data_IF_255677430778
#
_entry.id   IF_255677430778
#
_cell.length_a   1.000
_cell.length_b   1.000
_cell.length_c   1.000
_cell.angle_alpha   90.00
_cell.angle_beta   90.00
_cell.angle_gamma   90.00
#
_symmetry.space_group_name_H-M   'P 1'
#
loop_
_entity.id
_entity.type
_entity.pdbx_description
1 polymer ?
#
# COMPACT_ATOMS: atom_id res chain seq x y z
N UNK A 1 -34.38 -20.83 -4.34
CA UNK A 1 -33.68 -19.91 -2.90
C UNK A 1 -32.10 -20.27 -3.03
N UNK A 2 -31.16 -19.91 -3.61
CA UNK A 2 -29.71 -20.30 -3.22
C UNK A 2 -29.24 -19.23 -2.12
N UNK A 3 -28.90 -20.35 -1.36
CA UNK A 3 -28.11 -19.76 0.05
C UNK A 3 -26.84 -18.35 -0.37
N UNK A 4 -26.84 -17.42 -0.91
CA UNK A 4 -26.24 -16.44 -1.01
C UNK A 4 -25.89 -15.89 0.46
N UNK A 5 -24.74 -17.04 1.26
CA UNK A 5 -24.03 -16.58 2.71
C UNK A 5 -23.05 -15.25 1.97
N UNK A 6 -23.03 -13.95 2.70
CA UNK A 6 -22.28 -13.02 2.49
C UNK A 6 -20.70 -13.79 2.66
N UNK A 7 -20.26 -13.11 1.55
CA UNK A 7 -18.70 -13.74 1.69
C UNK A 7 -18.01 -13.45 2.56
N UNK A 8 -16.93 -14.69 3.27
CA UNK A 8 -16.32 -14.25 4.55
C UNK A 8 -15.76 -13.06 4.52
N UNK A 9 -16.39 -12.31 5.63
CA UNK A 9 -15.45 -10.85 5.89
C UNK A 9 -13.41 -10.99 5.29
N UNK A 10 -13.55 -10.69 4.45
CA UNK A 10 -12.04 -10.19 3.83
C UNK A 10 -11.43 -9.56 4.59
N UNK A 11 -10.46 -10.41 5.37
CA UNK A 11 -9.42 -9.63 6.49
C UNK A 11 -9.17 -8.22 5.97
N UNK A 12 -9.78 -6.64 6.36
CA UNK A 12 -9.73 -5.30 5.39
C UNK A 12 -8.58 -4.92 6.10
N UNK A 13 -7.70 -4.75 4.95
CA UNK A 13 -6.28 -4.14 5.70
C UNK A 13 -7.16 -2.31 6.22
N UNK A 14 -6.27 -2.44 7.52
CA UNK A 14 -5.99 -1.28 7.65
C UNK A 14 -5.88 0.24 7.02
N UNK A 15 -5.71 1.21 7.17
CA UNK A 15 -4.91 2.22 6.21
C UNK A 15 -3.23 2.43 6.48
N UNK A 16 -3.04 2.24 7.26
CA UNK A 16 -1.55 2.30 7.46
C UNK A 16 -0.94 0.76 6.66
N UNK A 17 -2.07 -0.35 6.35
CA UNK A 17 -1.15 -1.58 6.11
C UNK A 17 -1.52 -0.96 4.20
N UNK A 18 -2.15 -0.27 3.70
CA UNK A 18 -2.77 0.11 2.78
C UNK A 18 -1.98 1.12 2.12
N UNK A 19 -1.21 2.18 2.88
CA UNK A 19 -0.36 2.80 2.62
C UNK A 19 0.89 2.66 2.49
N UNK A 20 1.48 1.24 3.52
CA UNK A 20 2.84 0.92 3.29
C UNK A 20 2.83 0.17 2.16
N UNK A 21 2.02 -0.62 1.56
CA UNK A 21 2.30 -1.37 0.30
C UNK A 21 2.13 -0.17 -0.82
N UNK A 22 1.45 0.51 -1.22
CA UNK A 22 1.69 1.64 -2.40
C UNK A 22 2.71 2.91 -2.08
N UNK A 23 3.28 2.95 -0.70
CA UNK A 23 4.24 3.80 -0.51
C UNK A 23 5.82 2.73 -0.84
N UNK A 24 6.16 1.41 -0.71
CA UNK A 24 6.78 0.42 -0.75
C UNK A 24 6.93 0.30 -2.03
N UNK A 25 5.90 0.02 -2.96
CA UNK A 25 5.85 0.09 -4.79
C UNK A 25 6.01 0.99 -5.04
N UNK A 26 5.63 2.23 -5.10
CA UNK A 26 5.84 3.53 -5.82
C UNK A 26 6.74 4.61 -5.40
N UNK A 27 7.56 4.82 -4.50
CA UNK A 27 8.62 5.64 -3.51
C UNK A 27 9.39 4.74 -3.46
N UNK A 28 9.21 3.34 -2.76
CA UNK A 28 10.94 2.95 -2.67
C UNK A 28 10.96 1.90 -3.81
N UNK A 29 9.95 1.27 -4.49
CA UNK A 29 10.26 0.73 -5.95
C UNK A 29 10.57 -0.75 -5.38
N UNK A 30 10.28 -0.67 -4.13
CA UNK A 30 10.30 -2.42 -3.56
C UNK A 30 9.90 -3.45 -4.60
N UNK A 31 10.36 -4.49 -4.55
CA UNK A 31 9.70 -5.58 -5.76
C UNK A 31 8.76 -6.69 -4.50
N UNK A 32 8.14 -7.76 -4.69
CA UNK A 32 7.06 -8.23 -4.26
C UNK A 32 7.49 -8.89 -3.07
N UNK A 33 8.51 -9.69 -3.57
CA UNK A 33 9.30 -10.64 -2.07
C UNK A 33 9.87 -9.82 -1.07
N UNK A 34 10.23 -8.44 -1.09
CA UNK A 34 10.78 -7.58 -0.21
C UNK A 34 9.35 -6.21 0.54
N UNK A 35 8.29 -6.41 -0.19
CA UNK A 35 7.34 -5.57 0.61
C UNK A 35 6.60 -6.77 1.54
N UNK A 36 6.55 -7.74 0.88
CA UNK A 36 6.00 -9.48 1.33
C UNK A 36 6.84 -9.59 2.78
N UNK A 37 8.31 -9.59 2.88
CA UNK A 37 9.35 -9.93 3.93
C UNK A 37 9.09 -8.85 4.95
N UNK A 38 8.69 -7.31 4.88
CA UNK A 38 8.73 -5.95 5.65
C UNK A 38 7.28 -6.08 5.95
N UNK A 39 6.78 -6.11 5.24
CA UNK A 39 4.61 -6.45 5.53
C UNK A 39 4.91 -7.14 6.94
N UNK A 40 5.76 -8.38 6.99
CA UNK A 40 5.39 -9.64 7.72
C UNK A 40 5.65 -9.16 8.85
N UNK A 41 7.12 -8.58 8.76
CA UNK A 41 8.05 -7.92 10.48
C UNK A 41 7.23 -6.99 11.06
N UNK A 42 6.03 -5.61 10.07
CA UNK A 42 5.57 -4.69 10.59
C UNK A 42 3.66 -5.15 11.23
N UNK A 43 2.96 -6.10 9.97
CA UNK A 43 2.01 -6.14 10.62
C UNK A 43 0.90 -7.99 10.24
N UNK A 44 1.95 -9.12 10.10
CA UNK A 44 1.72 -9.77 10.31
C UNK A 44 1.63 -10.33 8.78
N UNK A 45 1.81 -12.08 8.49
CA UNK A 45 2.03 -12.82 7.25
C UNK A 45 0.25 -12.67 6.49
N UNK A 46 1.20 -12.21 4.83
CA UNK A 46 0.22 -12.02 3.87
C UNK A 46 0.83 -12.58 2.50
N UNK A 47 -0.34 -13.24 1.87
CA UNK A 47 -0.14 -13.75 0.65
C UNK A 47 0.87 -12.76 -0.49
N UNK A 48 1.52 -13.51 -1.40
CA UNK A 48 2.18 -11.97 -2.19
C UNK A 48 0.99 -12.05 -2.98
N UNK A 49 -0.38 -12.76 -3.45
CA UNK A 49 -1.45 -12.35 -4.50
C UNK A 49 -2.50 -11.46 -3.43
N UNK A 50 -2.83 -11.61 -1.96
CA UNK A 50 -3.48 -10.18 -1.27
C UNK A 50 -2.40 -9.24 -1.36
N UNK A 51 -0.95 -9.38 -1.14
CA UNK A 51 -0.74 -7.62 -1.34
C UNK A 51 -0.72 -7.41 -2.91
N UNK A 52 -0.40 -8.02 -3.90
CA UNK A 52 -0.64 -7.50 -5.23
C UNK A 52 -2.27 -7.44 -5.25
N UNK A 53 -3.12 -7.44 -4.76
CA UNK A 53 -4.54 -7.31 -5.01
C UNK A 53 -5.01 -5.89 -4.43
N UNK A 54 -4.38 -6.00 -3.15
CA UNK A 54 -4.49 -4.76 -2.21
C UNK A 54 -3.81 -3.58 -3.10
N UNK A 55 -2.61 -3.67 -3.48
CA UNK A 55 -2.49 -2.78 -4.11
C UNK A 55 -2.82 -2.59 -5.46
N UNK A 56 -3.56 -2.99 -5.88
CA UNK A 56 -4.46 -2.82 -7.30
C UNK A 56 -5.66 -1.87 -6.91
N UNK A 57 -6.50 -2.61 -5.83
CA UNK A 57 -7.46 -1.97 -5.15
C UNK A 57 -7.44 -0.46 -5.01
N UNK A 58 -6.25 -0.14 -3.97
CA UNK A 58 -5.83 0.81 -3.20
C UNK A 58 -5.43 2.38 -4.77
N UNK A 59 -4.67 1.74 -5.57
CA UNK A 59 -4.54 2.19 -6.95
C UNK A 59 -5.70 2.39 -7.09
N UNK A 60 -6.80 2.20 -7.37
CA UNK A 60 -8.24 2.66 -8.20
C UNK A 60 -8.78 3.70 -6.91
N UNK A 61 -8.64 2.99 -5.83
CA UNK A 61 -9.42 4.18 -4.84
C UNK A 61 -8.59 5.03 -4.56
N UNK A 62 -7.49 5.53 -4.55
CA UNK A 62 -6.48 6.69 -4.58
C UNK A 62 -6.32 7.71 -6.03
N UNK A 63 -7.01 7.38 -7.07
CA UNK A 63 -7.08 7.41 -7.79
C UNK A 63 -5.27 7.43 -8.87
N UNK A 64 -4.81 6.64 -8.73
CA UNK A 64 -3.47 6.14 -8.35
C UNK A 64 -3.81 5.87 -10.17
N UNK A 65 -2.40 6.16 -11.11
CA UNK A 65 -2.35 5.93 -12.75
C UNK A 65 -2.24 4.13 -12.85
N UNK A 66 -3.17 3.47 -13.80
CA UNK A 66 -3.24 2.05 -13.58
C UNK A 66 -1.74 2.07 -13.80
N UNK A 67 -1.17 0.65 -13.73
CA UNK A 67 0.24 0.07 -14.15
C UNK A 67 0.46 -0.21 -15.44
N UNK A 68 -0.31 -0.15 -16.63
CA UNK A 68 -0.61 -0.16 -17.89
C UNK A 68 0.04 0.87 -18.22
N UNK A 69 -0.13 2.18 -17.48
CA UNK A 69 -0.09 3.66 -18.38
C UNK A 69 0.96 4.17 -17.45
N UNK A 70 2.15 3.37 -16.93
CA UNK A 70 2.94 4.03 -16.61
C UNK A 70 3.75 4.69 -17.62
N UNK A 71 3.70 5.69 -18.27
CA UNK A 71 4.84 6.93 -18.77
C UNK A 71 5.48 7.75 -17.57
N UNK A 72 6.76 7.91 -17.65
CA UNK A 72 8.01 8.62 -16.45
C UNK A 72 6.99 10.15 -15.86
N UNK A 73 6.14 10.71 -16.86
CA UNK A 73 5.78 11.72 -15.97
C UNK A 73 4.32 11.15 -14.92
N UNK A 74 3.65 9.53 -15.06
CA UNK A 74 2.66 9.39 -13.66
C UNK A 74 3.43 9.27 -12.87
N UNK A 75 4.76 8.77 -12.51
CA UNK A 75 5.06 8.62 -11.13
C UNK A 75 5.77 9.66 -10.05
N UNK A 76 5.61 11.57 -11.24
CA UNK A 76 5.70 12.49 -9.61
C UNK A 76 4.09 12.61 -9.42
N UNK A 77 3.19 12.09 -10.26
CA UNK A 77 1.49 12.62 -9.80
C UNK A 77 1.64 11.20 -8.60
N UNK A 78 1.56 10.24 -9.11
CA UNK A 78 1.26 8.89 -7.73
C UNK A 78 2.17 9.13 -6.64
N UNK A 79 3.41 9.59 -6.93
CA UNK A 79 4.09 10.17 -5.39
C UNK A 79 3.47 10.94 -4.64
N UNK A 80 3.25 12.33 -5.55
CA UNK A 80 2.60 13.50 -4.60
C UNK A 80 1.07 12.77 -4.17
N UNK A 81 0.56 12.28 -4.56
CA UNK A 81 -0.90 11.40 -3.54
C UNK A 81 -0.31 10.45 -2.93
N UNK A 82 1.14 9.89 -2.86
CA UNK A 82 1.29 9.20 -1.56
C UNK A 82 1.61 10.02 -0.30
N UNK A 83 2.31 11.45 -0.84
CA UNK A 83 2.70 12.23 0.37
C UNK A 83 1.56 12.92 0.60
N UNK A 84 0.64 12.76 -0.02
CA UNK A 84 -0.55 13.60 0.44
C UNK A 84 -1.58 12.87 1.84
N UNK A 85 -1.30 11.64 1.61
CA UNK A 85 -1.75 10.48 2.39
C UNK A 85 -0.94 10.31 3.57
N UNK A 86 0.36 11.11 3.10
CA UNK A 86 1.16 10.69 4.94
C UNK A 86 0.46 11.56 5.70
N UNK A 87 0.58 12.83 5.11
CA UNK A 87 -0.55 13.81 6.02
C UNK A 87 -1.14 13.66 7.68
N UNK A 88 -2.57 12.65 6.81
CA UNK A 88 -3.01 12.14 7.64
C UNK A 88 -2.81 10.66 8.44
N UNK A 89 -1.29 10.43 8.75
CA UNK A 89 -1.17 9.39 9.58
C UNK A 89 -0.10 9.47 10.73
N UNK A 90 0.06 9.06 11.65
CA UNK A 90 0.90 9.16 12.64
C UNK A 90 2.15 9.34 12.29
N UNK A 91 2.84 10.21 13.22
CA UNK A 91 4.46 10.46 13.14
C UNK A 91 5.45 8.95 13.24
N UNK A 92 4.91 8.33 14.50
CA UNK A 92 5.27 7.36 15.04
C UNK A 92 5.17 6.34 13.80
N UNK A 93 4.14 5.70 13.45
CA UNK A 93 3.89 4.91 12.09
C UNK A 93 4.93 5.42 10.73
N UNK A 94 5.15 6.45 10.57
CA UNK A 94 5.45 7.16 9.22
C UNK A 94 7.59 7.09 9.44
N UNK A 95 7.94 6.64 10.80
CA UNK A 95 9.07 6.53 11.30
C UNK A 95 9.25 5.33 11.29
N UNK A 96 8.45 4.18 11.67
CA UNK A 96 8.42 2.93 11.80
C UNK A 96 8.72 2.23 10.72
N UNK A 97 7.94 2.59 9.62
CA UNK A 97 7.80 1.93 8.12
C UNK A 97 9.44 2.47 7.19
N UNK A 98 9.88 3.75 8.30
CA UNK A 98 11.20 4.47 7.36
C UNK A 98 10.68 4.75 5.95
N UNK A 99 9.43 5.94 6.13
CA UNK A 99 9.06 6.83 5.42
C UNK A 99 9.49 8.17 5.86
N UNK A 100 9.37 8.41 6.99
CA UNK A 100 10.62 9.61 7.52
C UNK A 100 11.64 8.99 8.00
N UNK A 101 12.66 10.01 7.71
CA UNK A 101 14.02 9.25 8.05
C UNK A 101 13.60 10.35 9.58
N UNK A 102 14.20 9.81 10.44
CA UNK A 102 14.36 10.15 12.33
C UNK A 102 15.96 11.21 11.77
N UNK A 103 15.81 12.56 11.07
CA UNK A 103 16.72 13.85 10.97
C UNK A 103 17.15 13.81 12.27
N UNK A 104 18.62 12.90 12.36
CA UNK A 104 19.06 13.70 14.24
C UNK A 104 20.24 14.73 13.17
#
# INVERSE_FOLDING_TARGET
>A
MNCTGPRPSRLSYREEEKFFVIYARIVRQDSWPEIACTFEKLFGTRTKGGLTSIYYRVRQEWGLTKVLEHSPGYCAVDRREVEKRATDLSYEFLLRIGYLSSTR
#
